data_IF_702163925894
#
_entry.id   IF_702163925894
#
_cell.length_a   1.000
_cell.length_b   1.000
_cell.length_c   1.000
_cell.angle_alpha   90.00
_cell.angle_beta   90.00
_cell.angle_gamma   90.00
#
_symmetry.space_group_name_H-M   'P 1'
#
loop_
_entity.id
_entity.type
_entity.pdbx_description
1 polymer ?
#
# COMPACT_ATOMS: atom_id res chain seq x y z
N UNK A 1 8.89 -12.64 -1.51
CA UNK A 1 10.12 -11.53 -2.21
C UNK A 1 10.30 -11.50 -0.36
N UNK A 2 11.52 -11.45 -0.39
CA UNK A 2 12.07 -11.00 0.53
C UNK A 2 12.40 -9.24 0.67
N UNK A 3 11.29 -8.61 1.41
CA UNK A 3 11.22 -7.32 1.91
C UNK A 3 12.24 -6.41 1.82
N UNK A 4 13.25 -6.84 3.08
CA UNK A 4 14.34 -6.51 3.73
C UNK A 4 15.48 -6.28 2.28
N UNK A 5 15.82 -7.20 1.68
CA UNK A 5 16.27 -7.41 0.52
C UNK A 5 15.11 -6.39 -0.48
N UNK A 6 14.41 -6.23 -0.70
CA UNK A 6 13.65 -5.19 -1.37
C UNK A 6 14.50 -3.50 -0.74
N UNK A 7 13.85 -3.59 0.70
CA UNK A 7 13.95 -2.24 1.23
C UNK A 7 15.91 -1.75 0.85
N UNK A 8 16.44 -3.08 1.20
CA UNK A 8 18.15 -2.90 1.16
C UNK A 8 18.81 -2.19 -0.18
N UNK A 9 18.19 -2.74 -1.52
CA UNK A 9 18.31 -2.79 -2.72
C UNK A 9 17.99 -1.32 -3.15
N UNK A 10 17.04 -0.90 -2.69
CA UNK A 10 16.19 1.12 -2.66
C UNK A 10 16.95 1.50 -2.11
N UNK A 11 17.67 0.94 -0.82
CA UNK A 11 18.34 2.51 -0.08
C UNK A 11 19.87 2.73 -0.63
N UNK A 12 20.52 1.14 -1.18
CA UNK A 12 21.51 1.15 -2.05
C UNK A 12 21.36 2.38 -3.30
N UNK A 13 20.22 2.07 -3.92
CA UNK A 13 19.92 3.29 -5.33
C UNK A 13 19.77 4.54 -4.60
N UNK A 14 19.54 4.91 -3.58
CA UNK A 14 19.21 6.00 -3.17
C UNK A 14 20.26 6.62 -2.51
N UNK A 15 21.13 5.73 -2.07
CA UNK A 15 22.24 6.42 -1.35
C UNK A 15 23.48 6.57 -2.52
N UNK A 16 23.18 6.06 -3.49
CA UNK A 16 24.32 6.40 -5.12
C UNK A 16 23.36 7.57 -5.90
N UNK A 17 22.27 7.58 -5.84
CA UNK A 17 21.66 9.15 -6.02
C UNK A 17 21.74 10.06 -5.43
N UNK A 18 22.39 10.11 -4.13
CA UNK A 18 22.89 11.03 -3.48
C UNK A 18 21.79 11.73 -2.16
N UNK A 19 21.01 10.54 -2.10
CA UNK A 19 19.42 10.78 -1.08
C UNK A 19 19.74 9.93 0.38
N UNK A 20 20.06 11.27 1.23
CA UNK A 20 20.61 10.90 2.41
C UNK A 20 19.21 10.35 3.13
N UNK A 21 19.20 8.87 3.99
CA UNK A 21 18.61 8.35 5.11
C UNK A 21 17.07 8.30 5.02
N UNK A 22 16.50 8.22 3.90
CA UNK A 22 15.62 8.37 4.18
C UNK A 22 14.73 6.76 4.26
N UNK A 23 15.41 6.19 3.91
CA UNK A 23 14.64 4.38 4.61
C UNK A 23 15.12 4.15 5.71
N UNK A 24 15.95 5.05 6.34
CA UNK A 24 16.39 4.41 8.10
C UNK A 24 15.21 4.87 8.90
N UNK A 25 14.91 5.84 8.11
CA UNK A 25 13.33 6.32 9.36
C UNK A 25 11.81 5.93 8.86
N UNK A 26 11.86 4.47 8.07
CA UNK A 26 10.34 3.88 7.95
C UNK A 26 10.15 3.21 9.33
N UNK A 27 9.35 3.71 10.31
CA UNK A 27 8.72 2.83 11.02
C UNK A 27 7.49 1.64 10.08
N UNK A 28 8.29 0.72 10.28
CA UNK A 28 7.33 -0.51 9.83
C UNK A 28 5.92 -0.78 11.10
N UNK A 29 4.97 -1.20 9.97
CA UNK A 29 4.20 -1.60 10.96
C UNK A 29 3.53 -3.06 10.53
N UNK A 30 3.32 -3.97 11.74
CA UNK A 30 3.08 -5.41 11.28
C UNK A 30 1.38 -5.61 11.85
N UNK A 31 0.72 -6.50 11.13
CA UNK A 31 -0.42 -6.80 11.79
C UNK A 31 -0.28 -7.99 13.04
N UNK A 32 -0.96 -7.63 13.99
CA UNK A 32 -0.79 -8.16 15.09
C UNK A 32 -1.92 -9.62 15.15
N UNK A 33 -2.25 -9.52 14.46
CA UNK A 33 -3.52 -10.71 14.19
C UNK A 33 -3.59 -11.15 12.75
N UNK A 34 -3.46 -12.47 11.97
CA UNK A 34 -4.01 -13.11 11.04
C UNK A 34 -5.65 -12.20 10.76
N UNK A 35 -5.68 -12.02 9.37
CA UNK A 35 -7.02 -11.74 9.08
C UNK A 35 -8.12 -12.23 9.59
N UNK A 36 -7.91 -12.69 10.64
CA UNK A 36 -9.25 -13.50 11.90
C UNK A 36 -9.50 -14.67 10.88
N UNK A 37 -10.60 -15.08 10.67
CA UNK A 37 -11.25 -16.67 10.07
C UNK A 37 -11.72 -16.05 8.60
N UNK A 38 -10.87 -14.93 8.07
CA UNK A 38 -10.76 -15.11 7.15
C UNK A 38 -9.67 -16.24 6.30
N UNK A 39 -10.49 -17.18 5.87
CA UNK A 39 -9.94 -18.46 5.34
C UNK A 39 -9.04 -18.73 3.73
N UNK A 40 -9.80 -17.13 3.14
CA UNK A 40 -8.93 -17.35 1.67
C UNK A 40 -8.27 -16.49 1.38
N UNK A 41 -7.50 -15.32 2.38
CA UNK A 41 -6.43 -14.79 2.31
C UNK A 41 -4.83 -15.50 2.26
N UNK A 42 -4.53 -15.38 0.96
CA UNK A 42 -3.19 -16.40 0.20
C UNK A 42 -2.57 -16.44 1.63
N UNK A 43 -1.47 -17.31 1.35
CA UNK A 43 -0.54 -17.39 2.42
C UNK A 43 0.58 -16.03 2.65
N UNK A 44 0.72 -15.68 1.70
CA UNK A 44 1.99 -15.11 1.72
C UNK A 44 1.83 -13.64 1.58
N UNK A 45 0.40 -13.31 1.46
CA UNK A 45 -0.30 -11.48 1.67
C UNK A 45 0.13 -11.47 3.21
N UNK A 46 -0.68 -12.43 3.85
CA UNK A 46 -0.87 -12.70 5.50
C UNK A 46 0.58 -13.18 5.84
N UNK A 47 1.55 -13.35 5.52
CA UNK A 47 2.42 -13.71 6.48
C UNK A 47 3.83 -12.08 6.11
N UNK A 48 3.26 -11.45 4.85
CA UNK A 48 4.11 -10.48 4.37
C UNK A 48 3.77 -9.45 5.60
N UNK A 49 2.19 -9.11 5.84
CA UNK A 49 1.94 -8.29 6.63
C UNK A 49 1.96 -8.82 7.83
N UNK A 50 2.01 -9.79 8.38
CA UNK A 50 2.61 -9.93 9.93
C UNK A 50 3.84 -10.17 10.06
N UNK A 51 5.05 -10.48 9.00
CA UNK A 51 5.95 -10.67 9.29
C UNK A 51 7.18 -9.26 8.88
N UNK A 52 6.51 -9.20 7.89
CA UNK A 52 7.21 -7.61 7.15
C UNK A 52 6.87 -6.12 7.77
N UNK A 53 5.30 -6.18 7.23
CA UNK A 53 4.33 -5.32 7.61
C UNK A 53 4.44 -3.87 6.29
N UNK A 54 3.92 -2.85 6.40
CA UNK A 54 3.82 -1.83 5.41
C UNK A 54 4.82 -0.40 6.49
N UNK A 55 5.18 0.25 5.67
CA UNK A 55 5.57 1.77 6.48
C UNK A 55 4.19 2.47 7.50
N UNK A 56 4.65 3.12 8.40
CA UNK A 56 3.62 3.91 9.32
C UNK A 56 2.44 4.73 8.78
N UNK A 57 3.51 5.72 8.12
CA UNK A 57 3.51 6.91 7.23
C UNK A 57 4.41 6.77 6.33
N UNK A 58 3.50 6.82 5.08
CA UNK A 58 4.91 8.05 3.87
C UNK A 58 4.06 8.36 2.73
N UNK A 59 4.66 9.00 2.10
CA UNK A 59 3.87 9.52 0.72
C UNK A 59 3.48 8.81 -0.55
N UNK A 60 2.27 9.44 -0.67
CA UNK A 60 1.71 10.55 -0.59
C UNK A 60 0.30 10.50 0.47
N UNK A 61 1.30 11.17 1.92
CA UNK A 61 -0.10 11.29 2.71
C UNK A 61 -0.92 9.89 3.36
N UNK A 62 -0.50 8.46 3.50
CA UNK A 62 -0.71 7.28 3.31
C UNK A 62 -0.35 7.06 5.03
N UNK A 63 -1.40 6.32 5.67
CA UNK A 63 -0.86 5.61 6.74
C UNK A 63 -1.39 4.29 7.09
N UNK A 64 -0.32 3.12 7.43
CA UNK A 64 -1.31 1.95 7.81
C UNK A 64 -1.09 1.45 8.83
N UNK A 65 -1.58 2.45 10.16
CA UNK A 65 -1.42 1.89 11.20
C UNK A 65 -2.95 1.17 11.89
N UNK A 66 -3.50 1.09 11.01
CA UNK A 66 -4.44 0.11 11.18
C UNK A 66 -4.38 -0.94 11.21
N UNK A 67 -3.11 -1.82 10.19
CA UNK A 67 -2.65 -2.87 10.17
C UNK A 67 -2.23 -3.73 11.86
N UNK A 68 -2.01 -2.49 12.66
CA UNK A 68 -1.75 -3.01 13.81
C UNK A 68 -2.95 -3.83 14.73
N UNK A 69 -4.45 -3.24 14.30
CA UNK A 69 -5.04 -3.61 14.76
C UNK A 69 -5.56 -5.07 14.17
N UNK A 70 -5.08 -5.53 12.67
CA UNK A 70 -5.26 -6.26 12.12
C UNK A 70 -6.22 -6.00 11.24
N UNK A 71 -5.96 -6.15 9.89
CA UNK A 71 -6.49 -6.05 8.85
C UNK A 71 -8.27 -6.47 9.29
N UNK A 72 -9.15 -5.75 9.05
CA UNK A 72 -10.72 -5.34 9.15
C UNK A 72 -11.48 -5.42 8.00
N UNK A 73 -12.77 -6.12 8.16
CA UNK A 73 -13.27 -5.93 6.43
C UNK A 73 -14.43 -4.48 6.59
N UNK A 74 -14.02 -3.84 5.56
CA UNK A 74 -14.70 -2.66 5.75
C UNK A 74 -15.94 -2.87 6.08
N UNK A 75 -16.91 -3.61 5.59
CA UNK A 75 -18.75 -3.94 5.67
C UNK A 75 -18.56 -4.02 7.35
N UNK A 76 -17.75 -4.04 8.06
CA UNK A 76 -18.15 -4.36 9.65
C UNK A 76 -17.75 -3.00 10.19
N UNK A 77 -17.39 -2.03 9.27
CA UNK A 77 -16.91 -0.89 9.78
C UNK A 77 -17.84 0.26 9.71
N UNK A 78 -18.60 0.04 8.37
CA UNK A 78 -19.38 1.07 7.12
C UNK A 78 -20.62 -0.20 6.39
N UNK A 79 -21.39 -0.23 7.02
CA UNK A 79 -22.85 -0.89 6.25
C UNK A 79 -23.32 -0.68 4.97
N UNK A 80 -22.76 0.72 4.20
CA UNK A 80 -22.72 0.95 2.58
C UNK A 80 -21.82 0.17 1.84
N UNK A 81 -20.53 -0.48 2.81
CA UNK A 81 -19.26 -0.86 2.05
C UNK A 81 -19.64 -2.30 2.06
N UNK A 82 -18.97 -2.26 0.24
CA UNK A 82 -19.36 -4.03 -0.14
C UNK A 82 -18.43 -5.16 0.50
N UNK A 83 -18.78 -6.15 0.55
CA UNK A 83 -17.47 -7.16 1.50
C UNK A 83 -16.71 -7.69 0.76
N UNK A 84 -15.97 -8.09 1.34
CA UNK A 84 -14.51 -8.65 0.74
C UNK A 84 -13.41 -7.52 0.71
N UNK A 85 -13.58 -6.06 1.02
CA UNK A 85 -12.67 -5.09 1.48
C UNK A 85 -11.77 -5.02 2.53
N UNK A 86 -11.17 -5.63 3.04
CA UNK A 86 -10.29 -5.21 4.38
C UNK A 86 -9.13 -4.19 3.79
N UNK A 87 -9.63 -3.84 5.10
CA UNK A 87 -8.72 -2.02 5.64
C UNK A 87 -7.35 -2.17 5.54
N UNK A 88 -5.95 -1.56 5.31
CA UNK A 88 -5.00 -2.08 5.85
C UNK A 88 -4.17 -0.82 5.58
N UNK A 89 -5.30 0.29 5.30
CA UNK A 89 -4.57 1.83 6.03
C UNK A 89 -5.24 2.69 5.43
N UNK A 90 -5.05 4.19 5.66
CA UNK A 90 -5.73 5.29 5.35
C UNK A 90 -5.13 6.75 4.05
N UNK A 91 -5.63 7.60 3.43
CA UNK A 91 -5.27 8.21 3.12
C UNK A 91 -5.20 9.33 4.08
N UNK A 92 -4.63 10.81 3.69
CA UNK A 92 -4.61 12.01 4.37
C UNK A 92 -5.84 12.61 5.07
N UNK A 93 -7.35 12.25 3.96
CA UNK A 93 -8.85 12.53 4.09
C UNK A 93 -9.68 12.14 4.65
N UNK A 94 -8.81 10.32 4.91
CA UNK A 94 -9.66 9.37 5.52
C UNK A 94 -10.06 8.59 4.67
N UNK A 95 -9.71 8.09 3.68
CA UNK A 95 -10.27 7.38 2.59
C UNK A 95 -9.22 5.88 2.72
N UNK A 96 -10.64 4.78 2.55
CA UNK A 96 -9.67 3.40 3.15
C UNK A 96 -9.11 3.10 2.04
N UNK A 97 -7.72 2.28 2.24
CA UNK A 97 -6.77 1.42 1.30
C UNK A 97 -7.09 0.00 1.75
N UNK A 98 -7.75 -0.59 0.86
CA UNK A 98 -8.04 -2.05 1.10
C UNK A 98 -7.20 -3.05 0.17
N UNK A 99 -7.23 -4.25 0.51
CA UNK A 99 -6.85 -5.43 -0.41
C UNK A 99 -8.60 -5.72 -0.54
N UNK A 100 -9.08 -6.39 -1.78
CA UNK A 100 -9.75 -6.39 -2.47
C UNK A 100 -10.03 -8.05 -2.87
N UNK A 101 -10.53 -8.94 -1.64
CA UNK A 101 -10.92 -10.01 -2.54
C UNK A 101 -11.70 -10.88 -3.55
N UNK A 102 -11.99 -10.02 -3.94
CA UNK A 102 -12.83 -9.94 -4.68
C UNK A 102 -12.15 -9.72 -6.12
N UNK A 103 -10.92 -8.65 -6.47
CA UNK A 103 -10.08 -8.67 -7.64
C UNK A 103 -8.54 -9.38 -6.98
N UNK A 104 -8.72 -10.32 -6.59
CA UNK A 104 -7.43 -11.30 -6.89
C UNK A 104 -6.75 -10.36 -5.85
N UNK A 105 -6.91 -9.64 -4.43
CA UNK A 105 -6.18 -9.28 -3.33
C UNK A 105 -5.31 -8.05 -4.17
N UNK A 106 -5.84 -7.49 -5.14
CA UNK A 106 -5.16 -6.20 -5.42
C UNK A 106 -5.57 -5.17 -4.67
N UNK A 107 -4.78 -3.81 -4.71
CA UNK A 107 -4.72 -2.40 -3.59
C UNK A 107 -5.76 -1.73 -4.09
N UNK A 108 -6.96 -1.35 -3.48
CA UNK A 108 -7.94 -0.47 -4.18
C UNK A 108 -7.93 0.60 -3.08
N UNK A 109 -8.06 1.96 -3.37
CA UNK A 109 -8.64 3.19 -2.04
C UNK A 109 -10.08 3.45 -2.91
N UNK A 110 -10.95 3.85 -1.80
CA UNK A 110 -11.93 4.32 -1.90
C UNK A 110 -12.51 5.63 -1.15
N UNK A 111 -13.35 6.15 -1.93
CA UNK A 111 -13.74 7.56 -1.52
C UNK A 111 -15.11 7.45 -0.32
N UNK A 112 -14.88 8.00 0.82
CA UNK A 112 -16.02 7.79 1.51
C UNK A 112 -16.76 8.77 1.52
N UNK A 113 -16.27 9.59 0.85
CA UNK A 113 -17.80 10.85 0.75
C UNK A 113 -18.69 10.49 -0.37
N UNK A 114 -18.51 9.64 -1.44
CA UNK A 114 -19.59 9.02 -2.45
C UNK A 114 -20.08 7.72 -1.59
N UNK A 115 -19.90 7.05 -0.54
CA UNK A 115 -20.20 5.74 0.13
C UNK A 115 -19.52 4.64 -0.60
N UNK A 116 -17.94 4.84 -0.73
CA UNK A 116 -17.42 4.19 -1.53
C UNK A 116 -17.75 3.34 -2.77
N UNK A 117 -18.45 4.22 -3.29
CA UNK A 117 -18.67 4.11 -5.53
C UNK A 117 -17.44 4.26 -5.55
N UNK A 118 -16.66 5.65 -5.67
CA UNK A 118 -15.95 5.72 -6.33
C UNK A 118 -14.40 5.22 -5.80
N UNK A 119 -13.49 4.40 -6.94
CA UNK A 119 -12.99 3.25 -6.30
C UNK A 119 -11.85 3.39 -7.83
N UNK A 120 -10.14 4.04 -6.96
CA UNK A 120 -9.03 3.99 -7.48
C UNK A 120 -8.03 2.61 -7.58
N UNK A 121 -7.84 2.16 -8.58
CA UNK A 121 -6.32 1.31 -8.59
C UNK A 121 -5.25 1.49 -7.39
N UNK A 122 -4.68 1.15 -7.04
CA UNK A 122 -3.40 1.52 -6.04
C UNK A 122 -2.01 0.38 -6.44
N UNK A 123 -2.41 -0.66 -6.40
CA UNK A 123 -1.83 -1.85 -6.97
C UNK A 123 -2.19 -3.71 -7.31
N UNK A 124 -1.63 -4.01 -8.04
CA UNK A 124 -1.86 -5.29 -8.15
C UNK A 124 -1.57 -6.26 -7.49
N UNK A 125 -0.89 -5.99 -5.99
CA UNK A 125 -0.56 -6.73 -4.59
C UNK A 125 -0.18 -5.99 -3.77
N UNK A 126 -0.03 -6.14 -2.36
CA UNK A 126 0.60 -6.04 -1.07
C UNK A 126 2.14 -5.84 -1.24
N UNK A 127 2.88 -6.35 -2.53
CA UNK A 127 4.14 -6.57 -2.57
C UNK A 127 4.30 -5.32 -3.92
N UNK A 128 3.84 -5.14 -4.49
CA UNK A 128 3.93 -4.05 -5.70
C UNK A 128 3.73 -2.61 -4.98
N UNK A 129 2.76 -2.84 -4.27
CA UNK A 129 2.17 -1.56 -3.18
C UNK A 129 3.78 -1.33 -2.46
N UNK A 130 3.94 -1.98 -1.60
CA UNK A 130 5.49 -2.16 -0.73
C UNK A 130 6.51 -1.34 -1.47
N UNK A 131 6.82 -2.15 -2.88
CA UNK A 131 8.02 -1.55 -3.89
C UNK A 131 7.18 0.09 -3.91
N UNK A 132 6.10 0.27 -4.45
CA UNK A 132 5.85 1.60 -4.56
C UNK A 132 6.11 2.51 -3.87
N UNK A 133 5.96 2.28 -2.67
CA UNK A 133 6.26 3.20 -1.41
C UNK A 133 7.45 3.46 -1.33
N UNK A 134 8.16 2.61 -1.66
CA UNK A 134 9.61 2.76 -1.22
C UNK A 134 10.28 3.88 -2.26
N UNK A 135 10.01 3.59 -3.55
CA UNK A 135 10.31 4.12 -4.62
C UNK A 135 10.17 5.81 -4.57
N UNK A 136 8.25 5.84 -4.21
CA UNK A 136 7.69 7.65 -3.95
C UNK A 136 8.89 7.74 -2.84
N UNK A 137 8.63 7.11 -1.64
CA UNK A 137 9.69 8.13 -0.78
C UNK A 137 11.17 8.14 -0.78
N UNK A 138 11.85 7.48 -1.67
CA UNK A 138 13.03 7.66 -1.79
C UNK A 138 13.33 8.76 -2.55
N UNK A 139 12.87 8.76 -3.97
CA UNK A 139 12.67 9.76 -4.97
C UNK A 139 11.48 10.76 -5.12
N UNK A 140 11.20 11.49 -4.16
CA UNK A 140 10.03 12.38 -3.93
C UNK A 140 11.12 13.48 -4.04
N UNK A 141 10.89 14.63 -4.78
CA UNK A 141 10.13 15.42 -5.62
C UNK A 141 10.35 14.73 -7.39
N UNK A 142 11.16 13.53 -7.11
CA UNK A 142 11.06 13.38 -8.88
C UNK A 142 10.39 12.54 -9.72
N UNK A 143 8.81 13.22 -9.86
CA UNK A 143 8.13 12.75 -10.32
C UNK A 143 8.11 11.91 -11.72
N UNK A 144 8.79 12.26 -12.71
CA UNK A 144 9.07 11.86 -13.92
C UNK A 144 9.66 10.05 -13.46
N UNK A 145 10.44 10.37 -12.61
CA UNK A 145 11.60 9.15 -12.29
C UNK A 145 10.66 8.38 -11.51
N UNK A 146 9.56 8.60 -10.99
CA UNK A 146 8.97 7.25 -9.88
C UNK A 146 8.11 7.06 -11.05
N UNK A 147 7.50 7.74 -12.30
CA UNK A 147 6.69 6.93 -12.97
C UNK A 147 6.96 6.16 -13.92
N UNK A 148 8.24 6.47 -14.62
CA UNK A 148 8.97 5.11 -15.17
C UNK A 148 9.14 4.21 -14.18
N UNK A 149 9.72 4.05 -13.29
CA UNK A 149 9.94 3.04 -12.38
C UNK A 149 9.01 2.64 -11.96
N UNK A 150 7.28 3.19 -11.73
CA UNK A 150 6.28 3.03 -11.70
C UNK A 150 5.60 1.46 -13.02
N UNK A 151 5.96 2.43 -14.02
CA UNK A 151 5.38 1.48 -15.33
C UNK A 151 6.53 0.45 -15.16
N UNK A 152 7.48 0.17 -14.65
CA UNK A 152 8.51 -0.93 -14.37
C UNK A 152 7.95 -2.31 -13.32
N UNK A 153 7.26 -1.75 -12.16
CA UNK A 153 6.84 -2.33 -10.92
C UNK A 153 5.14 -3.17 -10.98
N UNK A 154 4.68 -2.28 -11.64
CA UNK A 154 3.28 -2.38 -11.88
C UNK A 154 2.46 -0.96 -13.06
N UNK A 155 2.81 -1.75 -14.26
CA UNK A 155 2.16 -1.10 -15.08
C UNK A 155 0.74 -0.32 -15.03
N UNK A 156 -0.22 -0.97 -14.28
CA UNK A 156 -1.48 -0.45 -13.55
C UNK A 156 -1.46 0.71 -13.26
N UNK A 157 -0.45 0.65 -12.18
CA UNK A 157 -0.27 1.85 -11.13
C UNK A 157 0.11 2.87 -11.51
N UNK A 158 1.01 2.93 -12.72
CA UNK A 158 1.26 4.28 -13.43
C UNK A 158 -0.09 4.53 -14.21
N UNK A 159 -1.10 4.29 -14.36
CA UNK A 159 -2.00 4.64 -15.67
C UNK A 159 -2.54 6.00 -14.92
N UNK A 160 -3.21 6.64 -15.68
CA UNK A 160 -3.31 8.16 -15.28
C UNK A 160 -5.00 8.05 -14.20
N UNK A 161 -5.34 7.14 -14.31
CA UNK A 161 -7.01 6.77 -13.34
C UNK A 161 -6.16 6.48 -12.70
N UNK A 162 -5.05 6.05 -11.85
CA UNK A 162 -4.69 4.86 -11.03
C UNK A 162 -4.51 5.93 -9.82
N UNK A 163 -4.57 5.77 -8.69
CA UNK A 163 -3.93 6.65 -6.88
C UNK A 163 -2.78 7.32 -7.31
N UNK A 164 -1.67 6.62 -7.69
CA UNK A 164 -0.37 7.01 -7.57
C UNK A 164 -0.71 8.63 -8.13
N UNK A 165 -0.97 8.63 -9.86
CA UNK A 165 -0.13 9.75 -10.87
C UNK A 165 -1.56 11.01 -10.24
N UNK A 166 -2.39 10.76 -9.36
CA UNK A 166 -3.39 11.55 -9.31
C UNK A 166 -3.13 12.21 -7.76
N UNK A 167 -1.93 11.65 -7.03
CA UNK A 167 -1.96 11.74 -5.32
C UNK A 167 -0.21 12.62 -5.91
N UNK A 168 0.26 12.22 -6.89
CA UNK A 168 1.32 12.59 -6.97
C UNK A 168 2.12 14.06 -7.19
#
# INVERSE_FOLDING_TARGET
MDWTACVNRRADEANAAGVPDVIKNFELVTALSSFGTVSTVPKAVSSFLMDAGLPRGCAPFLSFDALREGPRELAHLCDSASAGLYVIGYDGAGNPICLDSNLNWEVTHLDHEDEFQTRAFVASSVFTLAEALVLIQTHLPNKNFIFERLQEIDPSSASATSFFPREL
#
